data_IF_236027281685
#
_entry.id   IF_236027281685
#
_cell.length_a   1.000
_cell.length_b   1.000
_cell.length_c   1.000
_cell.angle_alpha   90.00
_cell.angle_beta   90.00
_cell.angle_gamma   90.00
#
_symmetry.space_group_name_H-M   'P 1'
#
loop_
_entity.id
_entity.type
_entity.pdbx_description
1 polymer ?
#
# COMPACT_ATOMS: atom_id res chain seq x y z
N UNK A 1 -14.84 -12.89 17.60
CA UNK A 1 -13.97 -12.91 16.28
C UNK A 1 -15.08 -11.94 15.28
N UNK A 2 -13.60 -11.10 14.79
CA UNK A 2 -14.37 -9.76 13.87
C UNK A 2 -13.94 -10.61 12.16
N UNK A 3 -15.37 -10.90 11.88
CA UNK A 3 -15.22 -10.88 10.23
C UNK A 3 -14.98 -10.34 9.65
N UNK A 4 -15.51 -8.69 9.75
CA UNK A 4 -15.34 -7.72 8.90
C UNK A 4 -13.89 -7.07 8.75
N UNK A 5 -13.06 -6.83 10.37
CA UNK A 5 -12.13 -6.50 10.25
C UNK A 5 -11.10 -7.33 9.10
N UNK A 6 -11.55 -8.91 9.31
CA UNK A 6 -10.88 -10.24 8.43
C UNK A 6 -10.90 -9.78 7.07
N UNK A 7 -12.28 -9.81 6.54
CA UNK A 7 -12.12 -9.88 5.35
C UNK A 7 -11.59 -8.22 4.77
N UNK A 8 -11.86 -7.03 5.30
CA UNK A 8 -11.18 -5.74 4.83
C UNK A 8 -9.51 -6.20 4.66
N UNK A 9 -9.34 -6.44 5.14
CA UNK A 9 -7.21 -6.82 5.37
C UNK A 9 -7.06 -7.52 4.22
N UNK A 10 -7.93 -8.26 4.42
CA UNK A 10 -7.59 -9.31 2.95
C UNK A 10 -8.06 -8.59 1.79
N UNK A 11 -9.36 -7.81 1.48
CA UNK A 11 -9.92 -7.32 0.04
C UNK A 11 -8.30 -6.01 -0.10
N UNK A 12 -7.61 -5.55 0.90
CA UNK A 12 -6.72 -4.52 1.02
C UNK A 12 -5.63 -5.11 0.26
N UNK A 13 -5.53 -6.30 1.01
CA UNK A 13 -3.98 -7.32 0.80
C UNK A 13 -4.05 -7.23 -0.68
N UNK A 14 -5.07 -8.31 -1.51
CA UNK A 14 -5.26 -8.61 -2.91
C UNK A 14 -5.34 -7.37 -3.66
N UNK A 15 -5.96 -5.98 -3.51
CA UNK A 15 -5.91 -4.97 -4.34
C UNK A 15 -4.61 -4.44 -4.55
N UNK A 16 -4.02 -4.40 -3.23
CA UNK A 16 -2.51 -3.71 -3.66
C UNK A 16 -1.56 -5.16 -3.98
N UNK A 17 -1.90 -6.57 -4.31
CA UNK A 17 -1.46 -7.44 -4.82
C UNK A 17 -1.72 -7.19 -5.94
N UNK A 18 -2.32 -6.61 -6.54
CA UNK A 18 -2.92 -6.82 -7.55
C UNK A 18 -2.77 -5.87 -8.60
N UNK A 19 -2.25 -4.67 -7.46
CA UNK A 19 -1.63 -3.04 -8.41
C UNK A 19 -0.04 -3.58 -8.46
N UNK A 20 0.30 -4.27 -7.57
CA UNK A 20 2.10 -4.25 -8.24
C UNK A 20 1.92 -4.97 -9.86
N UNK A 21 1.60 -5.10 -10.52
CA UNK A 21 1.66 -5.47 -11.95
C UNK A 21 1.51 -4.10 -12.61
N UNK A 22 0.48 -3.39 -12.82
CA UNK A 22 0.13 -2.05 -13.63
C UNK A 22 1.25 -1.36 -12.97
N UNK A 23 1.53 -1.26 -11.78
CA UNK A 23 2.70 -0.12 -11.29
C UNK A 23 4.26 -0.96 -11.46
N UNK A 24 4.35 -1.95 -11.69
CA UNK A 24 6.05 -2.42 -11.91
C UNK A 24 5.91 -2.78 -13.36
N UNK A 25 5.23 -2.90 -13.79
CA UNK A 25 4.97 -3.44 -15.75
C UNK A 25 4.74 -2.51 -16.58
N UNK A 26 3.58 -2.06 -16.13
CA UNK A 26 2.80 -0.77 -17.22
C UNK A 26 3.41 0.79 -16.59
N UNK A 27 3.51 1.14 -15.54
CA UNK A 27 4.24 2.25 -15.31
C UNK A 27 5.48 1.99 -15.59
N UNK A 28 6.64 1.14 -15.70
CA UNK A 28 8.14 2.15 -15.89
C UNK A 28 8.22 2.01 -17.45
N UNK A 29 7.27 1.65 -18.30
CA UNK A 29 7.75 2.18 -19.70
C UNK A 29 7.73 3.78 -19.90
N UNK A 30 6.79 4.45 -18.92
CA UNK A 30 7.10 6.14 -18.90
C UNK A 30 8.16 6.35 -18.19
N UNK A 31 8.64 5.79 -16.98
CA UNK A 31 9.99 5.65 -16.51
C UNK A 31 10.98 6.39 -17.80
N UNK A 32 11.53 4.80 -18.56
CA UNK A 32 12.37 4.68 -19.44
C UNK A 32 11.93 5.50 -20.75
N UNK A 33 10.61 6.29 -20.64
CA UNK A 33 10.15 7.32 -22.01
C UNK A 33 10.99 8.85 -21.50
N UNK A 34 10.66 9.18 -20.14
CA UNK A 34 11.37 10.29 -19.77
C UNK A 34 12.81 10.12 -19.27
N UNK A 35 12.88 8.96 -19.27
CA UNK A 35 15.16 9.16 -19.52
C UNK A 35 15.11 9.26 -20.94
N UNK A 36 14.59 8.37 -22.07
CA UNK A 36 14.91 8.78 -23.52
C UNK A 36 15.12 10.76 -23.59
N UNK A 37 14.13 10.84 -23.28
CA UNK A 37 13.99 12.07 -23.66
C UNK A 37 14.77 13.41 -23.13
N UNK A 38 15.50 12.66 -22.49
CA UNK A 38 16.68 13.62 -21.20
C UNK A 38 15.62 14.23 -20.17
N UNK A 39 14.69 14.60 -19.67
CA UNK A 39 13.72 14.76 -18.49
C UNK A 39 14.63 14.66 -17.61
N UNK A 40 15.02 13.09 -17.25
CA UNK A 40 15.68 12.52 -16.31
C UNK A 40 17.14 12.45 -16.92
N UNK A 41 18.35 13.34 -16.42
CA UNK A 41 19.66 13.24 -16.56
C UNK A 41 20.50 11.86 -16.26
N UNK A 42 21.32 11.60 -16.79
CA UNK A 42 21.87 10.20 -16.77
C UNK A 42 22.11 9.43 -15.26
N UNK A 43 23.02 11.15 -14.83
CA UNK A 43 23.53 10.50 -13.28
C UNK A 43 22.21 9.71 -12.13
N UNK A 44 21.05 10.22 -12.81
CA UNK A 44 20.01 9.96 -11.77
C UNK A 44 18.70 8.98 -12.74
N UNK A 45 19.21 8.66 -14.09
CA UNK A 45 18.45 7.36 -14.88
C UNK A 45 18.45 6.25 -14.09
N UNK A 46 19.33 5.67 -13.80
CA UNK A 46 19.96 4.38 -13.32
C UNK A 46 19.44 3.94 -11.41
N UNK A 47 19.63 5.21 -10.66
CA UNK A 47 18.56 5.04 -9.56
C UNK A 47 17.29 5.33 -9.34
N UNK A 48 16.28 6.12 -10.62
CA UNK A 48 15.05 6.32 -10.98
C UNK A 48 14.47 4.99 -11.12
N UNK A 49 15.47 3.61 -12.02
CA UNK A 49 14.84 2.71 -12.19
C UNK A 49 15.27 1.88 -10.70
N UNK A 50 16.23 2.02 -10.28
CA UNK A 50 16.17 1.04 -8.52
C UNK A 50 15.06 1.54 -7.64
N UNK A 51 14.93 2.62 -7.88
CA UNK A 51 14.02 2.89 -6.96
C UNK A 51 12.72 2.56 -7.00
N UNK A 52 12.36 2.17 -8.38
CA UNK A 52 10.74 2.38 -9.47
C UNK A 52 11.02 0.62 -9.01
N UNK A 53 11.98 -0.44 -9.04
CA UNK A 53 11.74 -1.98 -8.97
C UNK A 53 11.93 -2.13 -7.15
N UNK A 54 12.57 -1.14 -6.82
CA UNK A 54 12.27 -1.05 -4.58
C UNK A 54 10.86 -1.32 -5.08
N UNK A 55 10.46 -0.07 -4.74
CA UNK A 55 8.96 0.40 -4.52
C UNK A 55 8.12 -0.34 -4.94
N UNK A 56 8.00 -1.18 -6.03
CA UNK A 56 7.23 -2.23 -6.88
C UNK A 56 7.35 -3.12 -5.88
N UNK A 57 8.58 -4.17 -5.45
CA UNK A 57 8.78 -5.01 -4.88
C UNK A 57 8.24 -4.96 -3.49
N UNK A 58 8.91 -4.14 -2.51
CA UNK A 58 7.91 -3.39 -1.32
C UNK A 58 6.20 -3.70 -1.22
N UNK A 59 5.97 -2.96 -2.14
CA UNK A 59 4.16 -3.01 -2.41
C UNK A 59 3.75 -4.32 -2.45
N UNK A 60 4.44 -5.13 -2.82
CA UNK A 60 3.90 -6.40 -3.22
C UNK A 60 4.12 -7.35 -1.98
N UNK A 61 4.98 -7.03 -1.28
CA UNK A 61 6.07 -7.89 -0.06
C UNK A 61 4.40 -7.04 1.50
N UNK A 62 4.13 -5.95 1.01
CA UNK A 62 3.12 -5.22 2.03
C UNK A 62 1.58 -5.76 1.50
N UNK A 63 1.30 -6.18 0.26
CA UNK A 63 0.41 -6.68 -0.10
C UNK A 63 0.28 -7.83 0.90
N UNK A 64 1.42 -9.09 0.33
CA UNK A 64 1.65 -10.28 1.39
C UNK A 64 1.37 -10.19 3.08
N UNK A 65 2.15 -9.05 3.36
CA UNK A 65 2.30 -9.02 5.01
C UNK A 65 0.65 -8.87 5.41
N UNK A 66 -0.47 -8.49 4.99
CA UNK A 66 -1.80 -7.96 4.97
C UNK A 66 -2.13 -9.34 4.96
N UNK A 67 -1.83 -10.76 4.48
CA UNK A 67 -2.47 -11.99 4.50
C UNK A 67 -2.52 -12.46 5.77
N UNK A 68 -1.10 -12.51 6.06
CA UNK A 68 -0.49 -13.03 7.31
C UNK A 68 -1.21 -12.51 8.74
N UNK A 69 -1.05 -11.43 8.76
CA UNK A 69 -1.77 -10.58 9.44
C UNK A 69 -3.55 -10.53 9.46
N UNK A 70 -4.05 -10.81 8.89
CA UNK A 70 -5.42 -11.08 8.41
C UNK A 70 -6.00 -12.11 9.74
N UNK A 71 -5.56 -13.00 9.85
CA UNK A 71 -6.11 -14.19 10.86
C UNK A 71 -5.95 -13.58 12.32
N UNK A 72 -4.56 -12.78 12.71
CA UNK A 72 -4.56 -12.30 13.63
C UNK A 72 -5.14 -11.56 14.00
N UNK A 73 -5.76 -10.62 13.18
CA UNK A 73 -6.73 -9.47 13.05
C UNK A 73 -8.05 -10.16 13.70
N UNK A 74 -8.54 -10.80 12.38
CA UNK A 74 -9.32 -11.57 13.67
C UNK A 74 -9.69 -12.30 14.66
N UNK A 75 -8.82 -12.32 15.29
CA UNK A 75 -8.77 -13.28 16.40
C UNK A 75 -8.02 -12.07 17.86
N UNK A 76 -8.28 -10.77 16.88
CA UNK A 76 -8.34 -9.43 17.92
C UNK A 76 -6.25 -9.50 18.43
N UNK A 77 -5.31 -10.03 17.98
CA UNK A 77 -4.08 -9.67 18.00
C UNK A 77 -3.76 -8.11 18.27
N UNK A 78 -3.19 -7.57 19.01
CA UNK A 78 -2.75 -6.05 19.42
C UNK A 78 -1.50 -6.10 18.33
N UNK A 79 -0.60 -6.98 18.40
CA UNK A 79 0.43 -6.79 17.63
C UNK A 79 0.29 -6.77 15.73
N UNK A 80 -0.77 -7.57 15.79
CA UNK A 80 -1.46 -7.62 14.39
C UNK A 80 -2.07 -5.97 14.19
N UNK A 81 -2.86 -5.80 15.10
CA UNK A 81 -3.24 -3.97 14.91
C UNK A 81 -2.68 -3.40 14.78
N UNK A 82 -1.39 -3.16 15.80
CA UNK A 82 -0.30 -2.31 15.23
C UNK A 82 0.15 -2.23 14.14
N UNK A 83 0.13 -3.31 13.30
CA UNK A 83 1.14 -3.46 12.27
C UNK A 83 -0.18 -3.22 11.28
N UNK A 84 -0.66 -3.60 11.15
CA UNK A 84 -2.54 -2.56 10.33
C UNK A 84 -2.49 -1.42 10.44
N UNK A 85 -1.70 -0.62 11.60
CA UNK A 85 -2.65 0.91 11.93
C UNK A 85 -0.95 1.24 10.77
N UNK A 86 -0.09 1.06 11.40
CA UNK A 86 0.92 1.70 10.49
C UNK A 86 1.13 1.69 9.10
N UNK A 87 0.65 0.28 8.47
CA UNK A 87 0.49 -0.42 7.23
C UNK A 87 -0.74 1.14 6.08
N UNK A 88 -1.46 1.06 7.49
CA UNK A 88 -2.65 1.79 7.04
C UNK A 88 -2.04 3.30 7.03
N UNK A 89 -1.63 3.82 7.91
CA UNK A 89 -0.87 5.44 7.69
C UNK A 89 0.28 5.26 6.87
N UNK A 90 0.85 4.21 6.43
CA UNK A 90 2.12 4.65 5.49
C UNK A 90 1.28 4.44 3.85
N UNK A 91 0.24 4.00 3.67
CA UNK A 91 -0.91 3.83 2.54
C UNK A 91 -1.51 5.64 2.06
N UNK A 92 -2.02 6.09 3.37
CA UNK A 92 -2.78 7.13 3.25
C UNK A 92 -1.39 7.98 3.29
N UNK A 93 -0.62 8.53 3.77
CA UNK A 93 0.58 9.24 3.62
C UNK A 93 1.43 9.00 2.22
N UNK A 94 1.65 7.84 1.54
CA UNK A 94 1.73 7.49 0.44
C UNK A 94 0.60 8.25 -0.83
N UNK A 95 0.29 8.33 -0.83
CA UNK A 95 -1.31 8.26 -1.98
C UNK A 95 -1.83 9.82 -1.44
N UNK A 96 -1.91 10.23 -0.62
CA UNK A 96 -1.89 11.81 -0.29
C UNK A 96 -0.99 12.78 -0.42
N UNK A 97 0.65 12.22 -0.61
CA UNK A 97 1.81 13.00 -0.65
C UNK A 97 1.89 13.10 -2.34
N UNK A 98 1.64 11.72 -2.87
CA UNK A 98 1.63 11.56 -4.05
C UNK A 98 0.70 12.76 -4.96
N UNK A 99 -0.45 12.81 -4.08
CA UNK A 99 -1.25 14.10 -4.80
C UNK A 99 -1.28 15.23 -4.74
N UNK A 100 -0.19 15.70 -3.54
CA UNK A 100 0.27 17.03 -3.31
C UNK A 100 1.22 17.40 -4.07
N UNK A 101 2.09 16.29 -4.42
CA UNK A 101 3.53 16.27 -5.76
C UNK A 101 2.79 16.69 -6.86
N UNK A 102 2.02 16.15 -7.17
CA UNK A 102 1.21 16.01 -8.60
C UNK A 102 0.38 16.94 -8.54
N UNK A 103 -0.26 17.87 -7.35
CA UNK A 103 -0.93 18.88 -7.59
C UNK A 103 -2.10 18.80 -8.09
N UNK A 104 -2.94 17.41 -7.97
CA UNK A 104 -3.95 16.84 -8.61
C UNK A 104 -4.42 15.80 -7.50
N UNK A 105 -5.75 16.25 -6.94
CA UNK A 105 -6.34 15.17 -5.83
C UNK A 105 -6.91 13.52 -5.90
N UNK A 106 -7.22 13.68 -7.56
CA UNK A 106 -7.16 12.45 -7.54
C UNK A 106 -6.37 11.59 -9.09
N UNK A 107 -5.03 11.88 -8.52
CA UNK A 107 -4.61 10.99 -9.29
C UNK A 107 -4.82 9.30 -9.33
N UNK A 108 -3.83 8.64 -10.35
CA UNK A 108 -3.84 7.15 -10.13
C UNK A 108 -3.10 7.03 -8.83
N UNK A 109 -2.70 6.63 -8.04
CA UNK A 109 -2.33 7.21 -6.78
C UNK A 109 -2.39 7.04 -5.41
N UNK A 110 -3.85 7.81 -5.42
CA UNK A 110 -4.92 8.00 -4.82
C UNK A 110 -5.66 7.15 -4.45
N UNK A 111 -5.61 6.22 -4.92
CA UNK A 111 -5.92 4.99 -5.04
C UNK A 111 -5.56 4.08 -3.19
N UNK A 112 -4.48 4.24 -3.00
CA UNK A 112 -3.57 4.02 -1.73
C UNK A 112 -3.94 4.44 -0.85
N UNK A 113 -4.83 6.16 -0.40
CA UNK A 113 -5.66 6.37 0.18
C UNK A 113 -6.73 5.92 0.54
N UNK A 114 -7.51 5.12 -0.37
CA UNK A 114 -8.75 4.55 0.22
C UNK A 114 -8.54 3.27 0.40
N UNK A 115 -6.97 2.75 0.16
CA UNK A 115 -6.78 0.92 1.28
C UNK A 115 -6.33 1.34 2.34
N UNK A 116 -5.69 2.62 2.51
CA UNK A 116 -5.22 2.76 3.99
C UNK A 116 -6.67 3.28 4.75
N UNK A 117 -7.20 4.10 4.30
CA UNK A 117 -8.85 4.76 5.02
C UNK A 117 -9.33 3.16 5.58
N UNK A 118 -9.65 2.11 4.39
CA UNK A 118 -10.30 0.71 4.67
C UNK A 118 -9.22 0.18 5.68
N UNK A 119 -8.02 0.21 5.64
CA UNK A 119 -7.38 -0.97 6.29
C UNK A 119 -7.36 -0.46 7.60
N UNK A 120 -7.09 1.48 8.09
CA UNK A 120 -7.56 1.81 9.06
C UNK A 120 -9.05 1.74 9.75
N UNK A 121 -9.72 1.40 9.35
CA UNK A 121 -11.41 0.91 9.96
C UNK A 121 -11.27 -0.58 10.03
N UNK A 122 -10.90 -1.61 9.45
CA UNK A 122 -10.34 -2.32 9.43
C UNK A 122 -9.42 -2.40 11.13
N UNK A 123 -8.60 -1.92 11.08
CA UNK A 123 -7.71 -2.29 13.02
C UNK A 123 -8.38 -1.13 13.66
N UNK A 124 -9.15 0.13 13.53
CA UNK A 124 -9.56 0.92 14.45
C UNK A 124 -10.96 0.60 14.98
N UNK A 125 -12.18 1.05 13.98
CA UNK A 125 -13.49 0.62 14.48
C UNK A 125 -14.13 -0.92 14.26
N UNK A 126 -13.67 -1.63 13.22
CA UNK A 126 -13.81 -3.12 13.28
C UNK A 126 -12.74 -3.80 14.18
N UNK A 127 -12.18 -3.46 14.58
CA UNK A 127 -11.04 -4.07 15.47
C UNK A 127 -12.11 -4.92 17.14
N UNK A 128 -11.90 -5.83 17.25
CA UNK A 128 -12.36 -6.36 18.72
C UNK A 128 -11.53 -7.16 19.20
N UNK A 129 -11.00 -6.37 20.17
CA UNK A 129 -9.85 -7.27 21.53
C UNK A 129 -10.60 -8.57 21.94
N UNK A 130 -9.53 -9.42 21.73
CA UNK A 130 -9.90 -10.56 22.29
C UNK A 130 -9.79 -9.99 23.89
N UNK A 131 -10.71 -10.26 24.85
CA UNK A 131 -10.35 -10.39 26.53
C UNK A 131 -10.47 -11.71 26.27
N UNK A 132 -9.47 -12.06 27.11
CA UNK A 132 -8.99 -13.41 27.75
C UNK A 132 -10.18 -13.24 29.08
N UNK A 133 -11.01 -14.12 28.98
CA UNK A 133 -11.25 -14.40 30.01
C UNK A 133 -11.57 -15.95 30.27
#
# INVERSE_FOLDING_TARGET
MNKIAYYLVLFVGTVTCLQFIPHAFMGFPAVLDHIAKGEIQEPAAQGMQMIWLYSSIMMLLSGFWMFFIAKSIKNGSNNARLQGLLLSLGLILFGLGCSYIAKEVFNHLFFFTIEGVLLLLATTVFFKIHKHE
#
